data_IF_535689951829
#
_entry.id   IF_535689951829
#
_cell.length_a   1.000
_cell.length_b   1.000
_cell.length_c   1.000
_cell.angle_alpha   90.00
_cell.angle_beta   90.00
_cell.angle_gamma   90.00
#
_symmetry.space_group_name_H-M   'P 1'
#
loop_
_entity.id
_entity.type
_entity.pdbx_description
1 polymer ?
2 non-polymer ?
3 non-polymer ?
4 non-polymer ?
5 water ?
#
# COMPACT_ATOMS: atom_id res chain seq x y z
N UNK A 1 -15.85 20.40 20.14
CA UNK A 1 -15.43 19.04 20.59
C UNK A 1 -13.97 18.94 21.00
N UNK A 2 -13.61 17.87 21.72
CA UNK A 2 -12.21 17.64 22.11
C UNK A 2 -11.35 17.25 20.90
N UNK A 3 -10.07 17.60 20.93
CA UNK A 3 -9.11 17.09 19.96
C UNK A 3 -8.69 15.68 20.37
N UNK A 4 -8.80 14.73 19.45
CA UNK A 4 -8.44 13.34 19.79
C UNK A 4 -7.35 12.75 18.91
N UNK A 5 -6.41 13.59 18.50
CA UNK A 5 -5.27 13.15 17.72
C UNK A 5 -4.53 12.01 18.41
N UNK A 6 -4.36 12.12 19.74
CA UNK A 6 -3.68 11.11 20.53
C UNK A 6 -4.44 9.79 20.61
N UNK A 7 -5.76 9.85 20.73
CA UNK A 7 -6.60 8.65 20.72
C UNK A 7 -6.50 7.90 19.39
N UNK A 8 -6.45 8.67 18.30
CA UNK A 8 -6.31 8.10 16.97
C UNK A 8 -4.93 7.49 16.78
N UNK A 9 -3.88 8.22 17.15
CA UNK A 9 -2.51 7.73 16.99
C UNK A 9 -2.21 6.47 17.80
N UNK A 10 -2.91 6.31 18.92
CA UNK A 10 -2.77 5.13 19.79
C UNK A 10 -3.46 3.90 19.22
N UNK A 11 -4.47 4.12 18.37
CA UNK A 11 -5.24 3.04 17.79
C UNK A 11 -5.61 3.37 16.33
N UNK A 12 -4.60 3.54 15.45
CA UNK A 12 -4.85 4.15 14.14
C UNK A 12 -5.81 3.35 13.24
N UNK A 13 -5.82 2.04 13.42
CA UNK A 13 -6.64 1.19 12.57
C UNK A 13 -8.06 1.02 13.09
N UNK A 14 -8.21 1.06 14.41
CA UNK A 14 -9.46 0.63 15.04
C UNK A 14 -10.24 1.76 15.72
N UNK A 15 -9.58 2.91 15.92
CA UNK A 15 -10.24 4.03 16.61
C UNK A 15 -11.62 4.37 16.02
N UNK A 16 -11.70 4.52 14.71
CA UNK A 16 -12.93 4.93 14.04
C UNK A 16 -14.07 3.91 14.19
N UNK A 17 -13.80 2.64 13.85
CA UNK A 17 -14.84 1.61 13.96
C UNK A 17 -15.28 1.36 15.42
N UNK A 18 -14.38 1.58 16.36
CA UNK A 18 -14.72 1.42 17.78
C UNK A 18 -15.69 2.51 18.23
N UNK A 19 -15.41 3.75 17.85
CA UNK A 19 -16.34 4.86 18.15
C UNK A 19 -17.67 4.70 17.42
N UNK A 20 -17.62 4.26 16.16
CA UNK A 20 -18.81 3.95 15.38
C UNK A 20 -19.71 2.93 16.06
N UNK A 21 -19.09 1.90 16.62
CA UNK A 21 -19.80 0.82 17.32
C UNK A 21 -20.45 1.35 18.59
N UNK A 22 -19.71 2.18 19.34
CA UNK A 22 -20.22 2.79 20.56
C UNK A 22 -21.39 3.73 20.29
N UNK A 23 -21.35 4.41 19.15
CA UNK A 23 -22.39 5.38 18.77
C UNK A 23 -23.53 4.75 17.95
N UNK A 24 -23.35 3.50 17.53
CA UNK A 24 -24.32 2.83 16.65
C UNK A 24 -24.55 3.52 15.32
N UNK A 25 -23.50 4.09 14.74
CA UNK A 25 -23.59 4.83 13.48
C UNK A 25 -22.35 4.58 12.62
N UNK A 26 -22.46 4.86 11.32
CA UNK A 26 -21.32 4.69 10.40
C UNK A 26 -20.49 5.97 10.19
N UNK A 27 -20.79 7.01 10.96
CA UNK A 27 -20.10 8.29 10.87
C UNK A 27 -20.21 9.08 12.17
N UNK A 28 -19.15 9.80 12.49
CA UNK A 28 -19.14 10.71 13.64
C UNK A 28 -18.20 11.89 13.41
N UNK A 29 -18.52 13.02 14.03
CA UNK A 29 -17.71 14.21 13.91
C UNK A 29 -16.65 14.19 15.02
N UNK A 30 -15.42 14.53 14.66
CA UNK A 30 -14.34 14.58 15.62
C UNK A 30 -13.41 15.75 15.28
N UNK A 31 -12.21 15.75 15.87
CA UNK A 31 -11.22 16.80 15.63
C UNK A 31 -9.82 16.21 15.77
N UNK A 32 -8.99 16.45 14.76
CA UNK A 32 -7.59 16.04 14.76
C UNK A 32 -6.76 17.24 14.39
N UNK A 33 -5.78 17.56 15.23
CA UNK A 33 -5.02 18.82 15.13
C UNK A 33 -5.97 20.03 15.13
N UNK A 34 -5.88 20.88 14.11
CA UNK A 34 -6.76 22.06 14.01
C UNK A 34 -8.15 21.76 13.42
N UNK A 35 -8.29 20.63 12.72
CA UNK A 35 -9.44 20.42 11.85
C UNK A 35 -10.53 19.52 12.44
N UNK A 36 -11.74 20.08 12.56
CA UNK A 36 -12.94 19.27 12.71
C UNK A 36 -12.89 18.26 11.57
N UNK A 37 -13.21 17.01 11.88
CA UNK A 37 -13.11 15.94 10.89
C UNK A 37 -14.34 15.03 10.99
N UNK A 38 -14.98 14.77 9.85
CA UNK A 38 -16.02 13.75 9.83
C UNK A 38 -15.34 12.42 9.54
N UNK A 39 -15.57 11.44 10.41
CA UNK A 39 -15.00 10.11 10.23
C UNK A 39 -16.09 9.18 9.70
N UNK A 40 -15.80 8.50 8.59
CA UNK A 40 -16.76 7.65 7.89
C UNK A 40 -16.27 6.21 7.79
N UNK A 41 -17.23 5.28 7.74
CA UNK A 41 -16.92 3.86 7.64
C UNK A 41 -18.03 3.14 6.88
N UNK A 42 -17.66 2.15 6.08
CA UNK A 42 -18.65 1.30 5.42
C UNK A 42 -18.86 1.62 3.95
N UNK A 43 -19.64 0.77 3.28
CA UNK A 43 -19.76 0.81 1.83
C UNK A 43 -20.45 2.08 1.33
N UNK A 44 -21.52 2.49 2.01
CA UNK A 44 -22.27 3.65 1.54
C UNK A 44 -21.43 4.92 1.72
N UNK A 45 -20.72 5.02 2.85
CA UNK A 45 -19.83 6.15 3.09
C UNK A 45 -18.68 6.20 2.05
N UNK A 46 -18.13 5.04 1.70
CA UNK A 46 -17.07 4.96 0.70
C UNK A 46 -17.58 5.48 -0.66
N UNK A 47 -18.83 5.16 -0.99
CA UNK A 47 -19.42 5.63 -2.24
C UNK A 47 -19.53 7.15 -2.29
N UNK A 48 -19.91 7.77 -1.18
CA UNK A 48 -19.95 9.24 -1.21
C UNK A 48 -18.55 9.85 -1.19
N UNK A 49 -17.63 9.20 -0.48
CA UNK A 49 -16.24 9.68 -0.37
C UNK A 49 -15.55 9.78 -1.75
N UNK A 50 -15.86 8.80 -2.61
CA UNK A 50 -15.37 8.75 -3.99
C UNK A 50 -16.16 9.57 -5.01
N UNK A 51 -17.19 10.29 -4.56
CA UNK A 51 -17.90 11.21 -5.45
C UNK A 51 -17.09 12.51 -5.56
N UNK A 52 -16.43 12.70 -6.71
CA UNK A 52 -15.50 13.83 -6.87
C UNK A 52 -16.21 15.16 -7.11
N UNK A 53 -17.54 15.14 -7.22
CA UNK A 53 -18.30 16.40 -7.19
C UNK A 53 -18.48 16.89 -5.75
N UNK A 54 -18.21 16.02 -4.77
CA UNK A 54 -18.36 16.42 -3.37
C UNK A 54 -17.06 16.41 -2.56
N UNK A 55 -16.03 15.73 -3.08
CA UNK A 55 -14.74 15.62 -2.39
C UNK A 55 -13.54 15.93 -3.29
N UNK A 56 -12.57 16.63 -2.67
CA UNK A 56 -11.32 16.97 -3.33
C UNK A 56 -10.14 16.55 -2.46
N UNK A 57 -8.98 16.34 -3.09
CA UNK A 57 -7.79 15.96 -2.32
C UNK A 57 -6.83 17.14 -2.14
N UNK A 58 -7.00 18.20 -2.94
CA UNK A 58 -6.05 19.31 -2.91
C UNK A 58 -5.92 19.83 -1.48
N UNK A 59 -4.69 19.98 -1.01
CA UNK A 59 -4.44 20.48 0.34
C UNK A 59 -4.76 19.55 1.52
N UNK A 60 -5.20 18.31 1.26
CA UNK A 60 -5.52 17.39 2.36
C UNK A 60 -4.30 16.61 2.91
N UNK A 61 -3.22 16.52 2.13
CA UNK A 61 -2.00 15.82 2.52
C UNK A 61 -1.15 16.66 3.49
N UNK A 62 -0.90 16.14 4.70
CA UNK A 62 -0.08 16.86 5.69
C UNK A 62 1.35 17.09 5.22
N UNK A 63 1.96 18.20 5.65
CA UNK A 63 3.37 18.45 5.35
C UNK A 63 4.27 17.24 5.74
N UNK A 64 4.01 16.62 6.90
CA UNK A 64 4.86 15.49 7.37
C UNK A 64 4.85 14.31 6.38
N UNK A 65 3.72 14.11 5.72
CA UNK A 65 3.56 13.07 4.73
C UNK A 65 4.25 13.43 3.40
N UNK A 66 4.14 14.70 2.98
CA UNK A 66 4.90 15.20 1.82
C UNK A 66 6.40 15.03 2.01
N UNK A 67 6.87 15.18 3.26
CA UNK A 67 8.30 15.12 3.55
C UNK A 67 8.80 13.70 3.77
N UNK A 68 7.90 12.72 3.77
CA UNK A 68 8.29 11.32 4.00
C UNK A 68 7.67 10.37 3.00
N UNK A 69 6.49 9.85 3.32
CA UNK A 69 5.80 8.83 2.55
C UNK A 69 5.58 9.17 1.07
N UNK A 70 5.11 10.40 0.80
CA UNK A 70 4.55 10.66 -0.53
C UNK A 70 5.33 11.62 -1.44
N UNK A 71 6.11 12.52 -0.85
CA UNK A 71 6.80 13.55 -1.63
C UNK A 71 5.84 14.67 -2.00
N UNK A 72 6.33 15.60 -2.80
CA UNK A 72 5.57 16.80 -3.16
C UNK A 72 5.24 16.79 -4.65
N UNK A 73 4.00 17.16 -4.98
CA UNK A 73 3.60 17.33 -6.39
C UNK A 73 3.06 16.08 -7.09
N UNK A 74 2.88 15.00 -6.33
CA UNK A 74 2.49 13.72 -6.90
C UNK A 74 0.98 13.58 -7.12
N UNK A 75 0.59 12.49 -7.78
CA UNK A 75 -0.79 12.27 -8.23
C UNK A 75 -1.81 12.31 -7.07
N UNK A 76 -1.39 11.90 -5.87
CA UNK A 76 -2.31 11.87 -4.70
C UNK A 76 -2.91 13.21 -4.33
N UNK A 77 -2.18 14.28 -4.63
CA UNK A 77 -2.65 15.64 -4.30
C UNK A 77 -3.44 16.35 -5.40
N UNK A 78 -3.73 15.63 -6.48
CA UNK A 78 -4.37 16.25 -7.65
C UNK A 78 -5.87 15.97 -7.68
N UNK A 79 -6.61 16.90 -8.30
CA UNK A 79 -8.05 16.72 -8.55
C UNK A 79 -8.41 16.95 -10.01
N UNK A 80 -9.61 16.52 -10.38
CA UNK A 80 -10.21 16.90 -11.66
C UNK A 80 -9.49 16.35 -12.86
N UNK A 81 -9.54 17.09 -13.97
CA UNK A 81 -8.92 16.61 -15.20
C UNK A 81 -7.40 16.50 -15.06
N UNK A 82 -6.79 17.36 -14.24
CA UNK A 82 -5.35 17.29 -14.00
C UNK A 82 -5.02 15.94 -13.35
N UNK A 83 -5.82 15.57 -12.36
CA UNK A 83 -5.63 14.27 -11.72
C UNK A 83 -5.81 13.11 -12.71
N UNK A 84 -6.91 13.14 -13.46
CA UNK A 84 -7.23 11.98 -14.29
C UNK A 84 -6.17 11.80 -15.38
N UNK A 85 -5.63 12.90 -15.89
CA UNK A 85 -4.58 12.83 -16.88
C UNK A 85 -3.27 12.21 -16.31
N UNK A 86 -2.89 12.61 -15.10
CA UNK A 86 -1.74 12.04 -14.41
C UNK A 86 -2.00 10.57 -14.03
N UNK A 87 -3.22 10.26 -13.60
CA UNK A 87 -3.55 8.88 -13.19
C UNK A 87 -3.43 7.90 -14.39
N UNK A 88 -3.81 8.37 -15.57
CA UNK A 88 -3.70 7.56 -16.77
C UNK A 88 -2.24 7.09 -17.01
N UNK A 89 -1.28 7.94 -16.66
CA UNK A 89 0.12 7.60 -16.77
C UNK A 89 0.47 6.34 -15.96
N UNK A 90 -0.03 6.25 -14.72
CA UNK A 90 0.17 5.05 -13.90
C UNK A 90 -0.61 3.85 -14.43
N UNK A 91 -1.86 4.06 -14.81
CA UNK A 91 -2.70 2.92 -15.26
C UNK A 91 -2.13 2.22 -16.51
N UNK A 92 -1.57 3.02 -17.42
CA UNK A 92 -0.95 2.49 -18.64
C UNK A 92 0.17 1.51 -18.37
N UNK A 93 0.77 1.58 -17.17
CA UNK A 93 1.83 0.64 -16.78
C UNK A 93 1.33 -0.77 -16.50
N UNK A 94 0.04 -0.92 -16.22
CA UNK A 94 -0.47 -2.11 -15.54
C UNK A 94 -1.11 -3.15 -16.47
N UNK A 95 -0.52 -3.37 -17.63
CA UNK A 95 -1.04 -4.40 -18.54
C UNK A 95 -0.79 -5.79 -17.94
N UNK A 96 -1.64 -6.78 -18.29
CA UNK A 96 -1.45 -8.15 -17.80
C UNK A 96 -0.02 -8.64 -18.04
N UNK A 97 0.52 -8.33 -19.22
CA UNK A 97 1.89 -8.73 -19.60
C UNK A 97 2.93 -8.06 -18.70
N UNK A 98 2.80 -6.76 -18.47
CA UNK A 98 3.80 -6.07 -17.63
C UNK A 98 3.71 -6.50 -16.18
N UNK A 99 2.49 -6.78 -15.71
CA UNK A 99 2.31 -7.21 -14.32
C UNK A 99 2.97 -8.60 -14.13
N UNK A 100 2.76 -9.48 -15.10
CA UNK A 100 3.38 -10.80 -15.10
C UNK A 100 4.91 -10.69 -15.10
N UNK A 101 5.44 -9.77 -15.93
CA UNK A 101 6.88 -9.57 -15.99
C UNK A 101 7.44 -9.19 -14.62
N UNK A 102 6.76 -8.28 -13.92
CA UNK A 102 7.21 -7.89 -12.57
C UNK A 102 7.15 -9.08 -11.60
N UNK A 103 6.05 -9.84 -11.64
CA UNK A 103 5.89 -11.03 -10.80
C UNK A 103 7.05 -12.03 -11.04
N UNK A 104 7.39 -12.24 -12.31
CA UNK A 104 8.49 -13.15 -12.65
C UNK A 104 9.83 -12.65 -12.14
N UNK A 105 10.07 -11.35 -12.26
CA UNK A 105 11.30 -10.76 -11.71
C UNK A 105 11.39 -10.94 -10.21
N UNK A 106 10.25 -10.77 -9.53
CA UNK A 106 10.24 -10.91 -8.09
C UNK A 106 10.50 -12.36 -7.67
N UNK A 107 9.90 -13.34 -8.34
CA UNK A 107 10.22 -14.76 -8.03
C UNK A 107 11.71 -15.03 -8.17
N UNK A 108 12.31 -14.55 -9.26
CA UNK A 108 13.75 -14.70 -9.51
C UNK A 108 14.58 -14.10 -8.36
N UNK A 109 14.23 -12.88 -7.97
CA UNK A 109 14.93 -12.20 -6.87
C UNK A 109 14.75 -12.90 -5.52
N UNK A 110 13.54 -13.36 -5.24
CA UNK A 110 13.29 -14.15 -4.04
C UNK A 110 14.20 -15.40 -4.06
N UNK A 111 14.15 -16.18 -5.14
CA UNK A 111 15.00 -17.38 -5.26
C UNK A 111 16.50 -17.06 -5.13
N UNK A 112 16.94 -15.95 -5.70
CA UNK A 112 18.32 -15.46 -5.56
C UNK A 112 18.73 -15.16 -4.11
N UNK A 113 17.76 -14.74 -3.30
CA UNK A 113 18.00 -14.31 -1.92
C UNK A 113 18.03 -15.47 -0.91
N UNK A 114 17.42 -16.59 -1.28
CA UNK A 114 17.27 -17.72 -0.36
C UNK A 114 18.63 -18.25 0.18
N UNK A 115 19.64 -18.45 -0.69
CA UNK A 115 20.91 -18.96 -0.13
C UNK A 115 21.44 -18.12 1.03
N UNK A 116 21.35 -16.79 0.90
CA UNK A 116 21.69 -15.86 1.96
C UNK A 116 20.95 -16.13 3.25
N UNK A 117 19.65 -16.40 3.14
CA UNK A 117 18.80 -16.71 4.28
C UNK A 117 19.20 -18.04 4.93
N UNK A 118 19.52 -19.04 4.11
CA UNK A 118 19.98 -20.33 4.62
C UNK A 118 21.25 -20.12 5.45
N UNK A 119 22.22 -19.41 4.86
CA UNK A 119 23.49 -19.16 5.53
C UNK A 119 23.36 -18.39 6.85
N UNK A 120 22.33 -17.53 6.93
CA UNK A 120 22.07 -16.78 8.17
C UNK A 120 21.51 -17.65 9.29
N UNK A 121 20.91 -18.79 8.94
CA UNK A 121 20.32 -19.70 9.92
C UNK A 121 18.98 -19.25 10.50
N UNK A 122 18.89 -17.97 10.82
CA UNK A 122 17.65 -17.38 11.31
C UNK A 122 17.47 -16.00 10.64
N UNK A 123 16.23 -15.70 10.23
CA UNK A 123 15.93 -14.41 9.58
C UNK A 123 14.68 -13.77 10.16
N UNK A 124 14.63 -12.44 10.12
CA UNK A 124 13.39 -11.73 10.32
C UNK A 124 12.81 -11.60 8.90
N UNK A 125 11.76 -12.37 8.61
CA UNK A 125 11.21 -12.45 7.25
C UNK A 125 10.91 -11.06 6.66
N UNK A 126 10.25 -10.20 7.44
CA UNK A 126 9.89 -8.87 6.95
C UNK A 126 11.15 -8.11 6.50
N UNK A 127 12.20 -8.18 7.31
CA UNK A 127 13.42 -7.43 7.04
C UNK A 127 14.07 -7.87 5.74
N UNK A 128 13.90 -9.14 5.39
CA UNK A 128 14.56 -9.70 4.22
C UNK A 128 13.84 -9.47 2.88
N UNK A 129 12.62 -8.95 2.92
CA UNK A 129 11.81 -8.82 1.72
C UNK A 129 12.06 -7.54 0.90
N UNK A 130 12.48 -6.48 1.58
CA UNK A 130 12.61 -5.17 0.93
C UNK A 130 13.60 -5.16 -0.22
N UNK A 131 14.74 -5.81 -0.03
CA UNK A 131 15.77 -5.84 -1.06
C UNK A 131 15.39 -6.62 -2.33
N UNK A 132 14.89 -7.88 -2.20
CA UNK A 132 14.49 -8.53 -3.44
C UNK A 132 13.37 -7.76 -4.17
N UNK A 133 12.43 -7.19 -3.43
CA UNK A 133 11.40 -6.33 -4.05
C UNK A 133 12.01 -5.12 -4.76
N UNK A 134 12.97 -4.47 -4.10
CA UNK A 134 13.64 -3.31 -4.68
C UNK A 134 14.34 -3.71 -5.99
N UNK A 135 15.07 -4.82 -5.95
CA UNK A 135 15.79 -5.30 -7.13
C UNK A 135 14.84 -5.58 -8.29
N UNK A 136 13.74 -6.26 -7.99
CA UNK A 136 12.74 -6.60 -9.00
C UNK A 136 12.08 -5.35 -9.60
N UNK A 137 11.60 -4.46 -8.73
CA UNK A 137 10.86 -3.31 -9.23
C UNK A 137 11.75 -2.33 -10.02
N UNK A 138 12.99 -2.13 -9.58
CA UNK A 138 13.91 -1.26 -10.31
C UNK A 138 14.18 -1.82 -11.71
N UNK A 139 14.50 -3.11 -11.79
CA UNK A 139 14.70 -3.79 -13.08
C UNK A 139 13.47 -3.63 -13.98
N UNK A 140 12.31 -3.96 -13.44
CA UNK A 140 11.04 -3.79 -14.15
C UNK A 140 10.80 -2.35 -14.63
N UNK A 141 11.09 -1.38 -13.76
CA UNK A 141 10.81 0.02 -14.04
C UNK A 141 11.86 0.72 -14.94
N UNK A 142 12.94 0.02 -15.30
CA UNK A 142 14.01 0.63 -16.10
C UNK A 142 14.92 1.51 -15.28
N UNK A 143 14.99 1.24 -13.99
CA UNK A 143 15.86 1.98 -13.09
C UNK A 143 17.17 1.22 -12.86
N UNK A 144 18.32 1.76 -13.36
CA UNK A 144 19.58 1.05 -13.10
C UNK A 144 19.83 0.93 -11.60
N UNK A 145 20.29 -0.23 -11.16
CA UNK A 145 20.53 -0.42 -9.74
C UNK A 145 21.75 -1.33 -9.59
N UNK A 146 22.94 -0.73 -9.40
CA UNK A 146 24.12 -1.58 -9.19
C UNK A 146 23.94 -2.56 -8.03
N UNK A 147 24.48 -3.75 -8.22
CA UNK A 147 24.41 -4.78 -7.20
C UNK A 147 24.80 -4.27 -5.81
N UNK A 148 25.85 -3.45 -5.73
CA UNK A 148 26.37 -2.98 -4.43
C UNK A 148 25.59 -1.80 -3.80
N UNK A 149 24.57 -1.32 -4.52
CA UNK A 149 23.71 -0.23 -4.04
C UNK A 149 22.28 -0.69 -3.70
N UNK A 150 21.94 -1.90 -4.12
CA UNK A 150 20.58 -2.41 -3.93
C UNK A 150 20.14 -2.41 -2.45
N UNK A 151 21.01 -2.90 -1.58
CA UNK A 151 20.73 -2.93 -0.15
C UNK A 151 20.41 -1.56 0.43
N UNK A 152 21.26 -0.59 0.10
CA UNK A 152 21.05 0.77 0.58
C UNK A 152 19.78 1.42 0.03
N UNK A 153 19.51 1.25 -1.27
CA UNK A 153 18.29 1.81 -1.86
C UNK A 153 17.06 1.15 -1.26
N UNK A 154 17.13 -0.16 -0.99
CA UNK A 154 16.02 -0.85 -0.34
C UNK A 154 15.73 -0.25 1.04
N UNK A 155 16.79 0.04 1.81
CA UNK A 155 16.63 0.66 3.13
C UNK A 155 16.00 2.06 3.07
N UNK A 156 16.37 2.82 2.05
CA UNK A 156 15.84 4.17 1.86
C UNK A 156 14.36 4.12 1.49
N UNK A 157 14.02 3.25 0.55
CA UNK A 157 12.61 3.08 0.16
C UNK A 157 11.77 2.61 1.34
N UNK A 158 12.30 1.65 2.09
CA UNK A 158 11.61 1.15 3.28
C UNK A 158 11.34 2.30 4.28
N UNK A 159 12.36 3.13 4.48
CA UNK A 159 12.28 4.25 5.43
C UNK A 159 11.19 5.25 5.08
N UNK A 160 10.81 5.34 3.80
CA UNK A 160 9.76 6.26 3.38
C UNK A 160 8.40 5.89 3.98
N UNK A 161 8.16 4.59 4.14
CA UNK A 161 6.84 4.12 4.59
C UNK A 161 6.82 3.43 5.94
N UNK A 162 7.97 2.91 6.38
CA UNK A 162 7.97 2.01 7.54
C UNK A 162 8.37 2.82 8.77
N UNK A 163 9.16 3.86 8.51
CA UNK A 163 9.57 4.91 9.45
C UNK A 163 8.73 6.22 9.39
N UNK A 164 7.99 6.45 8.29
CA UNK A 164 7.12 7.65 8.14
C UNK A 164 6.15 7.87 9.32
N UNK A 165 5.33 6.86 9.60
CA UNK A 165 4.36 6.90 10.71
C UNK A 165 4.91 6.54 12.09
N UNK A 166 6.20 6.79 12.29
CA UNK A 166 6.86 6.47 13.57
C UNK A 166 7.25 7.77 14.29
N UNK A 167 6.66 8.01 15.45
CA UNK A 167 6.96 9.20 16.27
C UNK A 167 8.24 9.01 17.08
N UNK A 168 9.36 8.86 16.38
CA UNK A 168 10.69 8.66 16.97
C UNK A 168 11.71 9.24 16.02
N UNK A 169 13.03 9.25 16.39
CA UNK A 169 14.07 9.64 15.41
C UNK A 169 14.00 8.92 14.04
N UNK A 170 13.30 7.79 13.98
CA UNK A 170 13.04 7.10 12.70
C UNK A 170 12.38 8.02 11.66
N UNK A 171 11.55 8.96 12.13
CA UNK A 171 10.90 9.94 11.24
C UNK A 171 11.93 10.88 10.60
N UNK A 172 12.96 11.24 11.36
CA UNK A 172 14.03 12.07 10.84
C UNK A 172 14.82 11.30 9.78
N UNK A 173 15.02 10.01 10.00
CA UNK A 173 15.61 9.15 8.99
C UNK A 173 14.70 9.09 7.75
N UNK A 174 13.39 9.00 7.98
CA UNK A 174 12.42 8.98 6.88
C UNK A 174 12.54 10.26 6.02
N UNK A 175 12.68 11.40 6.69
CA UNK A 175 12.82 12.67 5.98
C UNK A 175 14.09 12.73 5.14
N UNK A 176 15.18 12.20 5.69
CA UNK A 176 16.46 12.20 4.99
C UNK A 176 16.38 11.22 3.81
N UNK A 177 15.83 10.04 4.05
CA UNK A 177 15.56 9.05 3.01
C UNK A 177 14.77 9.67 1.86
N UNK A 178 13.76 10.47 2.19
CA UNK A 178 12.97 11.15 1.14
C UNK A 178 13.82 12.08 0.28
N UNK A 179 14.63 12.92 0.93
CA UNK A 179 15.52 13.82 0.19
C UNK A 179 16.45 13.03 -0.73
N UNK A 180 16.98 11.92 -0.22
CA UNK A 180 17.92 11.07 -0.98
C UNK A 180 17.26 10.36 -2.15
N UNK A 181 16.11 9.74 -1.90
CA UNK A 181 15.40 9.00 -2.94
C UNK A 181 14.91 9.97 -4.03
N UNK A 182 14.46 11.18 -3.66
CA UNK A 182 14.04 12.16 -4.69
C UNK A 182 15.22 12.55 -5.58
N UNK A 183 16.38 12.79 -4.97
CA UNK A 183 17.55 13.23 -5.72
C UNK A 183 17.99 12.11 -6.67
N UNK A 184 17.98 10.89 -6.16
CA UNK A 184 18.32 9.68 -6.94
C UNK A 184 17.36 9.47 -8.13
N UNK A 185 16.07 9.44 -7.86
CA UNK A 185 15.06 9.34 -8.92
C UNK A 185 15.15 10.49 -9.92
N UNK A 186 15.45 11.69 -9.44
CA UNK A 186 15.57 12.82 -10.33
C UNK A 186 16.75 12.65 -11.29
N UNK A 187 17.87 12.13 -10.77
CA UNK A 187 19.03 11.82 -11.65
C UNK A 187 18.65 10.76 -12.69
N UNK A 188 17.81 9.80 -12.31
CA UNK A 188 17.30 8.81 -13.26
C UNK A 188 16.46 9.49 -14.37
N UNK A 189 15.48 10.31 -13.98
CA UNK A 189 14.65 11.04 -14.96
C UNK A 189 15.54 11.89 -15.88
N UNK A 190 16.50 12.60 -15.30
CA UNK A 190 17.37 13.48 -16.11
C UNK A 190 18.21 12.70 -17.12
N UNK A 191 18.70 11.55 -16.69
CA UNK A 191 19.54 10.70 -17.54
C UNK A 191 18.75 10.09 -18.67
N UNK A 192 17.51 9.71 -18.40
CA UNK A 192 16.63 9.21 -19.45
C UNK A 192 16.38 10.30 -20.48
N UNK A 193 16.04 11.50 -20.01
CA UNK A 193 15.77 12.62 -20.90
C UNK A 193 17.01 13.03 -21.71
N UNK A 194 18.20 12.95 -21.11
CA UNK A 194 19.46 13.28 -21.80
C UNK A 194 19.91 12.15 -22.75
N UNK A 195 19.33 10.97 -22.59
CA UNK A 195 19.73 9.79 -23.36
C UNK A 195 20.91 9.02 -22.79
N UNK A 196 21.37 9.41 -21.60
CA UNK A 196 22.49 8.70 -20.95
C UNK A 196 22.03 7.41 -20.24
N UNK A 197 20.72 7.26 -20.07
CA UNK A 197 20.15 6.07 -19.45
C UNK A 197 19.15 5.45 -20.42
N UNK A 198 19.37 4.17 -20.76
CA UNK A 198 18.61 3.53 -21.84
C UNK A 198 17.37 2.75 -21.49
N UNK A 199 16.53 3.27 -20.58
CA UNK A 199 15.29 2.59 -20.18
C UNK A 199 14.37 2.30 -21.38
N UNK A 200 13.82 1.09 -21.42
CA UNK A 200 12.95 0.68 -22.53
C UNK A 200 11.64 1.41 -22.59
N UNK A 201 11.10 1.57 -23.80
CA UNK A 201 9.80 2.22 -24.03
C UNK A 201 8.60 1.65 -23.24
N UNK A 202 8.68 0.41 -22.77
CA UNK A 202 7.59 -0.17 -21.94
C UNK A 202 7.70 0.05 -20.44
N UNK A 203 8.77 0.67 -19.99
CA UNK A 203 9.08 0.72 -18.56
C UNK A 203 8.48 1.94 -17.85
N UNK A 204 8.21 1.79 -16.55
CA UNK A 204 7.73 2.88 -15.72
C UNK A 204 8.62 4.14 -15.78
N UNK A 205 9.93 4.01 -15.64
CA UNK A 205 10.76 5.21 -15.61
C UNK A 205 10.69 5.95 -16.95
N UNK A 206 10.63 5.21 -18.04
CA UNK A 206 10.51 5.79 -19.37
C UNK A 206 9.18 6.52 -19.53
N UNK A 207 8.09 5.86 -19.12
CA UNK A 207 6.75 6.44 -19.24
C UNK A 207 6.67 7.75 -18.45
N UNK A 208 7.26 7.74 -17.27
CA UNK A 208 7.16 8.90 -16.37
C UNK A 208 8.08 10.02 -16.87
N UNK A 209 9.30 9.66 -17.29
CA UNK A 209 10.24 10.66 -17.81
C UNK A 209 9.69 11.37 -19.05
N UNK A 210 8.94 10.64 -19.86
CA UNK A 210 8.47 11.20 -21.14
C UNK A 210 6.99 11.60 -21.12
N UNK A 211 6.34 11.43 -19.98
CA UNK A 211 4.94 11.85 -19.84
C UNK A 211 4.76 13.33 -20.18
N UNK A 212 3.71 13.64 -20.94
CA UNK A 212 3.34 15.01 -21.23
C UNK A 212 2.04 15.32 -20.51
N UNK A 213 2.00 16.47 -19.85
CA UNK A 213 0.82 16.88 -19.10
C UNK A 213 -0.26 17.45 -20.03
N UNK A 214 -1.29 18.09 -19.47
CA UNK A 214 -2.40 18.54 -20.32
C UNK A 214 -2.04 19.69 -21.23
N UNK A 215 -0.83 20.26 -21.08
CA UNK A 215 -0.36 21.37 -21.91
C UNK A 215 0.79 20.93 -22.83
N UNK A 216 0.93 19.62 -22.98
CA UNK A 216 2.02 19.02 -23.76
C UNK A 216 3.40 19.33 -23.17
N UNK A 217 3.48 19.53 -21.85
CA UNK A 217 4.76 19.80 -21.22
C UNK A 217 5.22 18.58 -20.44
N UNK A 218 6.52 18.29 -20.48
CA UNK A 218 7.07 17.27 -19.58
C UNK A 218 6.86 17.69 -18.13
N UNK A 219 6.71 16.72 -17.24
CA UNK A 219 6.70 16.98 -15.80
C UNK A 219 8.03 17.61 -15.40
N UNK A 220 8.01 18.55 -14.47
CA UNK A 220 9.29 19.04 -13.98
C UNK A 220 10.06 17.83 -13.39
N UNK A 221 11.40 17.89 -13.43
CA UNK A 221 12.17 16.71 -13.02
C UNK A 221 11.85 16.24 -11.60
N UNK A 222 11.62 17.18 -10.68
CA UNK A 222 11.27 16.78 -9.31
C UNK A 222 9.93 16.03 -9.25
N UNK A 223 8.93 16.53 -9.97
CA UNK A 223 7.62 15.86 -9.97
C UNK A 223 7.73 14.47 -10.62
N UNK A 224 8.46 14.38 -11.74
CA UNK A 224 8.68 13.07 -12.38
C UNK A 224 9.36 12.11 -11.37
N UNK A 225 10.35 12.62 -10.64
CA UNK A 225 11.04 11.81 -9.62
C UNK A 225 10.08 11.28 -8.56
N UNK A 226 9.24 12.18 -8.04
CA UNK A 226 8.22 11.80 -7.03
C UNK A 226 7.26 10.72 -7.58
N UNK A 227 6.83 10.86 -8.82
CA UNK A 227 5.92 9.88 -9.41
C UNK A 227 6.62 8.55 -9.60
N UNK A 228 7.92 8.57 -9.94
CA UNK A 228 8.66 7.31 -10.08
C UNK A 228 8.76 6.65 -8.71
N UNK A 229 9.03 7.45 -7.67
CA UNK A 229 9.04 6.90 -6.31
C UNK A 229 7.66 6.32 -5.91
N UNK A 230 6.59 6.93 -6.43
CA UNK A 230 5.23 6.43 -6.22
C UNK A 230 4.98 5.06 -6.86
N UNK A 231 5.92 4.57 -7.68
CA UNK A 231 5.89 3.18 -8.18
C UNK A 231 6.84 2.32 -7.33
N UNK A 232 8.07 2.79 -7.13
CA UNK A 232 9.11 2.00 -6.47
C UNK A 232 8.77 1.72 -5.01
N UNK A 233 8.43 2.78 -4.28
CA UNK A 233 8.15 2.69 -2.83
C UNK A 233 7.01 1.73 -2.44
N UNK A 234 5.80 1.91 -3.00
CA UNK A 234 4.74 1.00 -2.52
C UNK A 234 4.94 -0.45 -3.01
N UNK A 235 5.68 -0.67 -4.09
CA UNK A 235 6.02 -2.05 -4.48
C UNK A 235 6.90 -2.72 -3.41
N UNK A 236 7.88 -1.98 -2.89
CA UNK A 236 8.68 -2.48 -1.76
C UNK A 236 7.80 -2.70 -0.51
N UNK A 237 6.80 -1.84 -0.33
CA UNK A 237 5.87 -2.01 0.80
C UNK A 237 5.03 -3.29 0.74
N UNK A 238 5.04 -3.99 -0.41
CA UNK A 238 4.36 -5.29 -0.47
C UNK A 238 4.99 -6.30 0.52
N UNK A 239 6.20 -5.99 0.99
CA UNK A 239 6.83 -6.75 2.09
C UNK A 239 5.86 -6.97 3.26
N UNK A 240 5.08 -5.93 3.57
CA UNK A 240 4.05 -6.00 4.62
C UNK A 240 3.02 -7.11 4.32
N UNK A 241 2.43 -7.08 3.12
CA UNK A 241 1.46 -8.12 2.76
C UNK A 241 2.07 -9.52 2.69
N UNK A 242 3.31 -9.61 2.18
CA UNK A 242 3.99 -10.93 2.10
C UNK A 242 4.20 -11.51 3.52
N UNK A 243 4.52 -10.64 4.46
CA UNK A 243 4.66 -11.02 5.86
C UNK A 243 3.33 -11.51 6.43
N UNK A 244 2.25 -10.82 6.08
CA UNK A 244 0.91 -11.25 6.49
C UNK A 244 0.49 -12.58 5.87
N UNK A 245 0.94 -12.83 4.64
CA UNK A 245 0.70 -14.12 3.99
C UNK A 245 1.34 -15.24 4.82
N UNK A 246 2.61 -15.04 5.21
CA UNK A 246 3.31 -15.99 6.08
C UNK A 246 2.58 -16.17 7.43
N UNK A 247 2.10 -15.06 7.98
CA UNK A 247 1.35 -15.03 9.24
C UNK A 247 0.05 -15.86 9.17
N UNK A 248 -0.69 -15.70 8.09
CA UNK A 248 -1.95 -16.42 7.91
C UNK A 248 -1.68 -17.91 7.78
N UNK A 249 -0.63 -18.26 7.03
CA UNK A 249 -0.27 -19.66 6.83
C UNK A 249 0.10 -20.33 8.15
N UNK A 250 0.67 -19.54 9.05
CA UNK A 250 1.13 -20.03 10.35
C UNK A 250 0.03 -20.11 11.43
N UNK A 251 -0.96 -19.22 11.35
CA UNK A 251 -1.91 -19.05 12.44
C UNK A 251 -3.35 -19.49 12.15
N UNK A 252 -3.65 -19.81 10.89
CA UNK A 252 -5.01 -20.21 10.50
C UNK A 252 -5.02 -21.64 9.97
N UNK A 253 -5.58 -22.56 10.77
CA UNK A 253 -5.52 -23.97 10.43
C UNK A 253 -6.28 -24.25 9.15
N UNK A 254 -5.73 -25.17 8.34
CA UNK A 254 -6.37 -25.57 7.10
C UNK A 254 -6.02 -24.75 5.86
N UNK A 255 -5.43 -23.56 6.06
CA UNK A 255 -5.10 -22.68 4.93
C UNK A 255 -4.01 -23.29 4.04
N UNK A 256 -2.91 -23.72 4.66
CA UNK A 256 -1.81 -24.32 3.91
C UNK A 256 -2.31 -25.47 3.03
N UNK A 257 -3.04 -26.41 3.63
CA UNK A 257 -3.57 -27.55 2.89
C UNK A 257 -4.44 -27.10 1.72
N UNK A 258 -5.32 -26.13 1.94
CA UNK A 258 -6.23 -25.67 0.87
C UNK A 258 -5.44 -25.03 -0.27
N UNK A 259 -4.42 -24.25 0.06
CA UNK A 259 -3.56 -23.62 -0.95
C UNK A 259 -2.79 -24.65 -1.76
N UNK A 260 -2.33 -25.69 -1.07
CA UNK A 260 -1.62 -26.79 -1.70
C UNK A 260 -2.55 -27.55 -2.65
N UNK A 261 -3.75 -27.92 -2.20
CA UNK A 261 -4.60 -28.82 -2.99
C UNK A 261 -5.63 -28.20 -3.94
N UNK A 262 -6.22 -27.04 -3.56
CA UNK A 262 -7.28 -26.40 -4.37
C UNK A 262 -6.72 -25.28 -5.29
N UNK A 263 -6.86 -25.43 -6.62
CA UNK A 263 -6.18 -24.53 -7.59
C UNK A 263 -6.66 -23.07 -7.54
N UNK A 264 -7.99 -22.90 -7.51
CA UNK A 264 -8.62 -21.57 -7.44
C UNK A 264 -8.46 -20.87 -6.07
N UNK A 265 -7.85 -21.57 -5.11
CA UNK A 265 -7.77 -21.04 -3.74
C UNK A 265 -6.85 -19.82 -3.57
N UNK A 266 -5.75 -19.79 -4.30
CA UNK A 266 -4.76 -18.71 -4.12
C UNK A 266 -5.37 -17.33 -4.31
N UNK A 267 -6.23 -17.20 -5.33
CA UNK A 267 -6.89 -15.91 -5.58
C UNK A 267 -7.76 -15.51 -4.39
N UNK A 268 -8.51 -16.47 -3.83
CA UNK A 268 -9.38 -16.18 -2.70
C UNK A 268 -8.54 -15.80 -1.47
N UNK A 269 -7.49 -16.58 -1.23
CA UNK A 269 -6.59 -16.38 -0.12
C UNK A 269 -5.95 -14.97 -0.11
N UNK A 270 -5.38 -14.54 -1.23
CA UNK A 270 -4.69 -13.24 -1.22
C UNK A 270 -5.70 -12.10 -1.03
N UNK A 271 -6.90 -12.24 -1.59
CA UNK A 271 -7.92 -11.24 -1.35
C UNK A 271 -8.29 -11.14 0.14
N UNK A 272 -8.44 -12.30 0.79
CA UNK A 272 -8.77 -12.33 2.22
C UNK A 272 -7.63 -11.77 3.09
N UNK A 273 -6.39 -12.00 2.69
CA UNK A 273 -5.27 -11.31 3.36
C UNK A 273 -5.45 -9.78 3.32
N UNK A 274 -5.76 -9.24 2.14
CA UNK A 274 -6.01 -7.79 1.98
C UNK A 274 -7.23 -7.32 2.80
N UNK A 275 -8.29 -8.12 2.85
CA UNK A 275 -9.45 -7.73 3.67
C UNK A 275 -9.14 -7.77 5.16
N UNK A 276 -8.52 -8.87 5.59
CA UNK A 276 -8.43 -9.19 7.01
C UNK A 276 -7.41 -8.32 7.74
N UNK A 277 -6.23 -8.17 7.16
CA UNK A 277 -5.11 -7.53 7.86
C UNK A 277 -5.10 -6.01 7.74
N UNK A 278 -4.74 -5.32 8.83
CA UNK A 278 -4.59 -3.87 8.74
C UNK A 278 -3.35 -3.51 7.92
N UNK A 279 -3.46 -2.51 7.06
CA UNK A 279 -2.28 -2.01 6.35
C UNK A 279 -2.44 -0.50 6.16
N UNK A 280 -3.29 -0.10 5.21
CA UNK A 280 -3.46 1.32 4.93
C UNK A 280 -4.62 1.74 5.82
N UNK A 281 -4.37 2.65 6.76
CA UNK A 281 -5.44 2.78 7.78
C UNK A 281 -6.71 3.43 7.22
N UNK A 282 -6.51 4.60 6.58
CA UNK A 282 -7.60 5.52 6.25
C UNK A 282 -7.14 6.53 5.20
N UNK A 283 -8.10 7.10 4.48
CA UNK A 283 -7.81 8.06 3.41
C UNK A 283 -8.46 9.37 3.81
N UNK A 284 -7.85 10.49 3.38
CA UNK A 284 -8.36 11.79 3.79
C UNK A 284 -8.71 12.65 2.56
N UNK A 285 -9.83 13.37 2.68
CA UNK A 285 -10.27 14.28 1.61
C UNK A 285 -10.92 15.50 2.27
N UNK A 286 -11.36 16.45 1.46
CA UNK A 286 -12.01 17.64 1.97
C UNK A 286 -13.31 17.80 1.18
N UNK A 287 -14.42 18.07 1.87
CA UNK A 287 -15.67 18.41 1.19
C UNK A 287 -15.50 19.65 0.29
N UNK A 288 -15.91 19.53 -0.97
CA UNK A 288 -15.68 20.58 -1.97
C UNK A 288 -16.83 21.59 -2.04
N UNK A 289 -17.96 21.25 -1.42
CA UNK A 289 -19.16 22.09 -1.40
C UNK A 289 -20.03 21.67 -0.22
N UNK A 290 -20.94 22.55 0.21
CA UNK A 290 -21.88 22.23 1.29
C UNK A 290 -22.76 21.09 0.87
N UNK A 291 -22.86 20.09 1.73
CA UNK A 291 -23.90 19.08 1.58
C UNK A 291 -24.24 18.40 2.90
N UNK A 292 -25.39 17.73 2.90
CA UNK A 292 -25.82 16.88 4.02
C UNK A 292 -25.89 15.45 3.52
N UNK A 293 -25.51 14.52 4.39
CA UNK A 293 -25.58 13.10 4.08
C UNK A 293 -25.91 12.32 5.35
N UNK A 294 -26.98 11.52 5.27
CA UNK A 294 -27.44 10.71 6.41
C UNK A 294 -27.55 11.51 7.70
N UNK A 295 -28.08 12.73 7.59
CA UNK A 295 -28.27 13.62 8.74
C UNK A 295 -27.01 14.26 9.30
N UNK A 296 -25.90 14.10 8.60
CA UNK A 296 -24.63 14.69 8.99
C UNK A 296 -24.25 15.86 8.07
N UNK A 297 -23.79 16.95 8.65
CA UNK A 297 -23.41 18.14 7.89
C UNK A 297 -21.99 18.02 7.33
N UNK A 298 -21.83 18.34 6.05
CA UNK A 298 -20.52 18.40 5.42
C UNK A 298 -20.37 19.80 4.82
N UNK A 299 -20.00 20.79 5.64
CA UNK A 299 -19.78 22.12 5.11
C UNK A 299 -18.60 22.11 4.15
N UNK A 300 -18.64 22.97 3.15
CA UNK A 300 -17.49 23.17 2.28
C UNK A 300 -16.22 23.25 3.14
N UNK A 301 -15.19 22.48 2.78
CA UNK A 301 -13.89 22.59 3.42
C UNK A 301 -13.67 21.64 4.59
N UNK A 302 -14.73 20.92 4.97
CA UNK A 302 -14.66 19.95 6.08
C UNK A 302 -13.76 18.78 5.72
N UNK A 303 -12.74 18.54 6.54
CA UNK A 303 -11.90 17.36 6.41
C UNK A 303 -12.70 16.09 6.72
N UNK A 304 -12.52 15.09 5.87
CA UNK A 304 -13.26 13.84 6.03
C UNK A 304 -12.27 12.68 5.90
N UNK A 305 -12.40 11.70 6.78
CA UNK A 305 -11.54 10.52 6.72
C UNK A 305 -12.39 9.26 6.51
N UNK A 306 -11.93 8.43 5.58
CA UNK A 306 -12.63 7.19 5.25
C UNK A 306 -11.83 6.04 5.82
N UNK A 307 -12.44 5.32 6.74
CA UNK A 307 -11.76 4.26 7.46
C UNK A 307 -11.76 2.98 6.60
N UNK A 308 -10.60 2.63 6.05
CA UNK A 308 -10.49 1.46 5.17
C UNK A 308 -10.58 0.16 5.96
N UNK A 309 -9.84 0.09 7.06
CA UNK A 309 -9.82 -1.11 7.88
C UNK A 309 -11.22 -1.44 8.41
N UNK A 310 -11.86 -0.42 9.02
CA UNK A 310 -13.24 -0.58 9.53
C UNK A 310 -14.21 -1.02 8.45
N UNK A 311 -14.11 -0.41 7.27
CA UNK A 311 -14.94 -0.77 6.13
C UNK A 311 -14.75 -2.24 5.73
N UNK A 312 -13.49 -2.68 5.72
CA UNK A 312 -13.15 -4.06 5.39
C UNK A 312 -13.57 -5.07 6.46
N UNK A 313 -13.93 -4.54 7.65
CA UNK A 313 -14.40 -5.35 8.76
C UNK A 313 -15.86 -5.06 9.16
N UNK A 314 -16.62 -4.47 8.23
CA UNK A 314 -18.01 -4.07 8.48
C UNK A 314 -18.91 -5.32 8.43
N UNK A 315 -19.57 -5.60 9.54
CA UNK A 315 -20.42 -6.79 9.65
C UNK A 315 -21.59 -6.74 8.66
N UNK A 316 -22.12 -5.55 8.40
CA UNK A 316 -23.20 -5.41 7.42
C UNK A 316 -22.82 -5.98 6.05
N UNK A 317 -21.55 -5.80 5.66
CA UNK A 317 -21.06 -6.30 4.38
C UNK A 317 -20.63 -7.76 4.46
N UNK A 318 -19.89 -8.11 5.50
CA UNK A 318 -19.21 -9.40 5.54
C UNK A 318 -19.89 -10.46 6.44
N UNK A 319 -20.77 -10.02 7.34
CA UNK A 319 -21.43 -10.92 8.33
C UNK A 319 -20.51 -11.41 9.47
N UNK A 320 -19.43 -12.11 9.15
CA UNK A 320 -18.43 -12.53 10.16
C UNK A 320 -17.02 -12.01 9.83
N UNK A 321 -16.86 -10.68 9.84
CA UNK A 321 -15.60 -10.05 9.40
C UNK A 321 -14.37 -10.41 10.24
N UNK A 322 -14.60 -10.85 11.48
CA UNK A 322 -13.51 -11.17 12.42
C UNK A 322 -12.80 -12.48 12.10
N UNK A 323 -13.39 -13.30 11.24
CA UNK A 323 -12.78 -14.58 10.88
C UNK A 323 -11.95 -14.46 9.61
N UNK A 324 -10.86 -15.23 9.54
CA UNK A 324 -10.08 -15.31 8.31
C UNK A 324 -10.64 -16.48 7.49
N UNK A 325 -11.31 -16.16 6.39
CA UNK A 325 -12.00 -17.18 5.61
C UNK A 325 -11.95 -16.83 4.11
N UNK A 326 -10.92 -17.30 3.40
CA UNK A 326 -10.77 -16.94 1.98
C UNK A 326 -12.04 -17.27 1.19
N UNK A 327 -12.72 -18.35 1.60
CA UNK A 327 -13.96 -18.82 0.95
C UNK A 327 -15.03 -17.73 0.77
N UNK A 328 -15.00 -16.74 1.64
CA UNK A 328 -16.00 -15.66 1.58
C UNK A 328 -16.00 -14.97 0.21
N UNK A 329 -14.85 -14.99 -0.46
CA UNK A 329 -14.72 -14.30 -1.75
C UNK A 329 -15.40 -15.01 -2.89
N UNK A 330 -15.83 -16.24 -2.67
CA UNK A 330 -16.72 -16.93 -3.62
C UNK A 330 -18.04 -16.17 -3.82
N UNK A 331 -18.47 -15.45 -2.78
CA UNK A 331 -19.76 -14.75 -2.83
C UNK A 331 -19.61 -13.25 -3.16
N UNK A 332 -18.37 -12.79 -3.38
CA UNK A 332 -18.18 -11.38 -3.68
C UNK A 332 -18.64 -11.04 -5.12
N UNK A 333 -19.25 -9.87 -5.27
CA UNK A 333 -19.78 -9.39 -6.54
C UNK A 333 -18.89 -8.31 -7.18
N UNK A 334 -17.65 -8.20 -6.70
CA UNK A 334 -16.69 -7.20 -7.21
C UNK A 334 -17.16 -5.75 -7.05
N UNK A 335 -18.02 -5.50 -6.06
CA UNK A 335 -18.49 -4.14 -5.76
C UNK A 335 -17.29 -3.18 -5.56
N UNK A 336 -17.36 -1.95 -6.10
CA UNK A 336 -16.23 -1.00 -6.04
C UNK A 336 -16.05 -0.33 -4.67
N UNK A 337 -17.04 -0.49 -3.79
CA UNK A 337 -17.05 0.28 -2.55
C UNK A 337 -17.03 -0.50 -1.23
N UNK A 338 -17.35 -1.79 -1.25
CA UNK A 338 -17.48 -2.54 -0.01
C UNK A 338 -16.23 -3.31 0.42
N UNK A 339 -15.22 -3.31 -0.45
CA UNK A 339 -13.95 -3.99 -0.21
C UNK A 339 -12.85 -3.07 -0.72
N UNK A 340 -12.16 -2.42 0.20
CA UNK A 340 -11.35 -1.23 -0.17
C UNK A 340 -9.98 -1.16 0.54
N UNK A 341 -9.23 -2.29 0.60
CA UNK A 341 -7.92 -2.24 1.26
C UNK A 341 -6.95 -1.27 0.55
N UNK A 342 -7.17 -1.03 -0.75
CA UNK A 342 -6.33 -0.11 -1.54
C UNK A 342 -7.22 0.94 -2.19
N UNK A 343 -8.26 1.33 -1.47
CA UNK A 343 -9.18 2.35 -1.95
C UNK A 343 -10.38 1.78 -2.67
N UNK A 344 -11.36 2.64 -2.93
CA UNK A 344 -12.61 2.25 -3.59
C UNK A 344 -12.84 3.06 -4.85
N UNK A 345 -13.99 2.85 -5.48
CA UNK A 345 -14.36 3.57 -6.68
C UNK A 345 -13.61 3.07 -7.90
N UNK A 346 -13.45 3.97 -8.86
CA UNK A 346 -12.93 3.67 -10.17
C UNK A 346 -11.44 4.08 -10.24
N UNK A 347 -10.61 3.24 -10.87
CA UNK A 347 -9.15 3.52 -10.93
C UNK A 347 -8.85 4.72 -11.81
N UNK A 348 -9.60 4.90 -12.90
CA UNK A 348 -9.32 6.02 -13.82
C UNK A 348 -9.92 7.34 -13.37
N UNK A 349 -11.08 7.25 -12.73
CA UNK A 349 -11.86 8.46 -12.43
C UNK A 349 -11.63 8.94 -11.02
N UNK A 350 -10.94 8.16 -10.21
CA UNK A 350 -10.67 8.56 -8.82
C UNK A 350 -9.30 8.12 -8.36
N UNK A 351 -9.09 8.17 -7.05
CA UNK A 351 -7.75 7.99 -6.47
C UNK A 351 -7.41 6.54 -6.08
N UNK A 352 -8.28 5.61 -6.44
CA UNK A 352 -8.06 4.19 -6.15
C UNK A 352 -6.67 3.73 -6.60
N UNK A 353 -6.03 2.91 -5.77
CA UNK A 353 -4.67 2.43 -6.04
C UNK A 353 -4.53 1.76 -7.42
N UNK A 354 -3.61 2.26 -8.26
CA UNK A 354 -3.35 1.58 -9.54
C UNK A 354 -2.46 0.35 -9.34
N UNK A 355 -1.89 0.20 -8.15
CA UNK A 355 -0.99 -0.91 -7.82
C UNK A 355 -1.63 -2.24 -7.48
N UNK A 356 -2.96 -2.32 -7.48
CA UNK A 356 -3.66 -3.54 -7.04
C UNK A 356 -3.27 -4.80 -7.82
N UNK A 357 -3.17 -4.71 -9.14
CA UNK A 357 -2.80 -5.92 -9.93
C UNK A 357 -1.39 -6.41 -9.58
N UNK A 358 -0.46 -5.48 -9.37
CA UNK A 358 0.90 -5.81 -8.95
C UNK A 358 0.87 -6.48 -7.58
N UNK A 359 0.14 -5.86 -6.64
CA UNK A 359 0.04 -6.42 -5.29
C UNK A 359 -0.51 -7.86 -5.34
N UNK A 360 -1.60 -8.07 -6.06
CA UNK A 360 -2.20 -9.41 -6.13
C UNK A 360 -1.24 -10.41 -6.75
N UNK A 361 -0.58 -10.01 -7.85
CA UNK A 361 0.35 -10.91 -8.54
C UNK A 361 1.54 -11.31 -7.66
N UNK A 362 2.13 -10.32 -6.97
CA UNK A 362 3.25 -10.58 -6.08
C UNK A 362 2.85 -11.39 -4.84
N UNK A 363 1.70 -11.09 -4.24
CA UNK A 363 1.17 -11.92 -3.14
C UNK A 363 0.95 -13.38 -3.57
N UNK A 364 0.48 -13.59 -4.80
CA UNK A 364 0.31 -14.96 -5.32
C UNK A 364 1.66 -15.68 -5.49
N UNK A 365 2.66 -14.99 -6.03
CA UNK A 365 4.02 -15.54 -6.07
C UNK A 365 4.47 -15.94 -4.65
N UNK A 366 4.29 -15.04 -3.68
CA UNK A 366 4.70 -15.32 -2.29
C UNK A 366 4.03 -16.55 -1.70
N UNK A 367 2.71 -16.61 -1.84
CA UNK A 367 1.93 -17.76 -1.40
C UNK A 367 2.38 -19.07 -2.06
N UNK A 368 2.63 -19.03 -3.37
CA UNK A 368 3.17 -20.19 -4.09
C UNK A 368 4.50 -20.66 -3.54
N UNK A 369 5.44 -19.73 -3.36
CA UNK A 369 6.79 -20.06 -2.92
C UNK A 369 6.79 -20.58 -1.49
N UNK A 370 6.00 -19.94 -0.64
CA UNK A 370 5.92 -20.30 0.77
C UNK A 370 5.30 -21.68 1.02
N UNK A 371 4.41 -22.12 0.13
CA UNK A 371 3.77 -23.43 0.28
C UNK A 371 4.38 -24.54 -0.59
N UNK A 372 4.88 -24.17 -1.77
CA UNK A 372 5.32 -25.18 -2.75
C UNK A 372 6.82 -25.29 -2.91
N UNK A 373 7.55 -24.27 -2.50
CA UNK A 373 8.98 -24.21 -2.73
C UNK A 373 9.79 -24.10 -1.44
N UNK A 374 9.43 -23.15 -0.57
CA UNK A 374 10.20 -22.85 0.63
C UNK A 374 9.99 -23.94 1.70
N UNK A 375 11.03 -24.25 2.44
CA UNK A 375 10.88 -25.00 3.69
C UNK A 375 11.49 -24.13 4.77
N UNK A 376 10.80 -24.02 5.90
CA UNK A 376 11.26 -23.19 7.02
C UNK A 376 10.60 -23.60 8.32
N UNK A 377 11.30 -23.37 9.42
CA UNK A 377 10.78 -23.59 10.77
C UNK A 377 10.36 -22.27 11.40
N UNK A 378 9.33 -22.30 12.24
CA UNK A 378 8.85 -21.09 12.89
C UNK A 378 8.96 -21.25 14.42
N UNK A 379 10.03 -20.71 15.01
CA UNK A 379 10.22 -20.84 16.47
C UNK A 379 9.14 -20.10 17.25
N UNK A 380 9.09 -20.35 18.56
CA UNK A 380 8.20 -19.63 19.46
C UNK A 380 8.55 -18.15 19.41
N UNK A 381 7.52 -17.34 19.20
CA UNK A 381 7.68 -15.90 19.03
C UNK A 381 6.33 -15.22 19.21
N UNK A 382 6.37 -13.90 19.36
CA UNK A 382 5.16 -13.12 19.44
C UNK A 382 4.68 -12.75 18.03
N UNK A 383 3.72 -13.52 17.53
CA UNK A 383 3.17 -13.35 16.18
C UNK A 383 1.96 -12.41 16.12
N UNK A 384 1.54 -11.89 17.27
CA UNK A 384 0.37 -11.04 17.34
C UNK A 384 0.60 -9.76 16.53
N UNK A 385 -0.47 -9.29 15.90
CA UNK A 385 -0.41 -8.10 15.05
C UNK A 385 -0.29 -6.87 15.94
N UNK A 386 0.70 -6.03 15.62
CA UNK A 386 0.88 -4.78 16.34
C UNK A 386 -0.05 -3.73 15.74
N UNK A 387 -1.22 -3.54 16.36
CA UNK A 387 -2.18 -2.52 15.90
C UNK A 387 -1.75 -1.08 16.23
N UNK A 388 -0.66 -0.94 16.97
CA UNK A 388 -0.16 0.39 17.32
C UNK A 388 0.91 0.87 16.34
N UNK A 389 1.33 -0.01 15.44
CA UNK A 389 2.42 0.29 14.51
C UNK A 389 1.87 0.70 13.14
N UNK A 390 2.52 1.66 12.49
CA UNK A 390 2.17 2.02 11.09
C UNK A 390 3.36 1.81 10.17
N UNK A 391 3.27 0.85 9.23
CA UNK A 391 2.19 -0.11 8.97
C UNK A 391 2.22 -1.21 10.03
N UNK A 392 1.08 -1.84 10.26
CA UNK A 392 0.98 -2.94 11.20
C UNK A 392 1.84 -4.12 10.71
N UNK A 393 2.35 -4.89 11.66
CA UNK A 393 3.14 -6.08 11.38
C UNK A 393 2.97 -7.05 12.55
N UNK A 394 3.20 -8.36 12.31
CA UNK A 394 3.38 -9.24 13.48
C UNK A 394 4.53 -8.68 14.31
N UNK A 395 4.34 -8.62 15.64
CA UNK A 395 5.30 -7.99 16.53
C UNK A 395 6.73 -8.50 16.35
N UNK A 396 6.87 -9.78 16.03
CA UNK A 396 8.17 -10.41 15.83
C UNK A 396 8.80 -10.09 14.48
N UNK A 397 7.98 -9.69 13.51
CA UNK A 397 8.45 -9.47 12.14
C UNK A 397 8.40 -10.76 11.34
N UNK A 398 7.90 -11.82 11.97
CA UNK A 398 7.87 -13.19 11.45
C UNK A 398 9.27 -13.80 11.33
N UNK A 399 9.71 -14.45 12.41
CA UNK A 399 11.05 -15.04 12.47
C UNK A 399 11.02 -16.45 11.90
N UNK A 400 11.92 -16.73 10.97
CA UNK A 400 12.07 -18.06 10.38
C UNK A 400 13.45 -18.62 10.71
N UNK A 401 13.52 -19.94 10.89
CA UNK A 401 14.79 -20.65 11.02
C UNK A 401 14.92 -21.78 9.98
N UNK A 402 16.17 -22.15 9.66
CA UNK A 402 16.48 -23.26 8.75
C UNK A 402 15.75 -23.15 7.41
N UNK A 403 15.86 -21.98 6.78
CA UNK A 403 15.17 -21.72 5.51
C UNK A 403 15.90 -22.35 4.34
N UNK A 404 15.18 -23.14 3.55
CA UNK A 404 15.75 -23.69 2.32
C UNK A 404 14.69 -23.77 1.22
N UNK A 405 15.17 -23.87 -0.02
CA UNK A 405 14.28 -23.92 -1.19
C UNK A 405 14.53 -25.13 -2.09
N UNK A 406 15.60 -25.87 -1.76
CA UNK A 406 15.92 -27.15 -2.42
C UNK A 406 15.07 -28.34 -1.99
N UNK A 407 14.64 -28.36 -0.72
CA UNK A 407 13.72 -29.39 -0.22
C UNK A 407 12.28 -29.13 -0.66
X LIG B 1 -3.03 4.95 -3.88
X LIG B 1 -3.03 1.19 -0.81
X LIG B 1 0.57 -0.83 -3.37
X LIG B 1 0.70 2.96 -6.35
X LIG B 1 -3.36 4.11 -2.84
X LIG B 1 -4.40 4.34 -1.86
X LIG B 1 -4.41 3.29 -1.02
X LIG B 1 -3.37 2.38 -1.43
X LIG B 1 -5.34 3.07 0.20
X LIG B 1 -5.28 5.60 -1.79
X LIG B 1 -6.68 5.51 -2.37
X LIG B 1 -7.31 6.89 -2.28
X LIG B 1 -8.55 7.00 -2.42
X LIG B 1 -6.59 7.91 -2.06
X LIG B 1 -1.96 0.37 -1.15
X LIG B 1 -1.46 -0.76 -0.38
X LIG B 1 -0.45 -1.31 -1.08
X LIG B 1 -0.30 -0.56 -2.32
X LIG B 1 -1.97 -1.22 1.01
X LIG B 1 0.38 -2.53 -0.63
X LIG B 1 1.73 -2.55 -0.76
X LIG B 1 0.85 -0.07 -4.47
X LIG B 1 1.74 -0.41 -5.57
X LIG B 1 1.78 0.65 -6.41
X LIG B 1 0.93 1.69 -5.84
X LIG B 1 2.50 -1.74 -5.76
X LIG B 1 2.62 0.71 -7.72
X LIG B 1 2.26 1.46 -8.76
X LIG B 1 -0.22 3.87 -5.90
X LIG B 1 -0.37 5.21 -6.44
X LIG B 1 -1.53 5.82 -5.68
X LIG B 1 -1.97 4.81 -4.76
X LIG B 1 0.48 5.88 -7.55
X LIG B 1 -2.13 7.23 -5.87
X LIG B 1 -3.27 7.03 -6.90
X LIG B 1 -4.08 8.31 -7.03
X LIG B 1 -4.84 8.45 -8.01
X LIG B 1 -3.98 9.19 -6.14
X LIG B 1 -2.77 2.89 -2.56
X LIG B 1 -1.23 0.45 -2.32
X LIG B 1 0.35 1.19 -4.70
X LIG B 1 -1.19 3.65 -4.93
X LIG B 1 -1.26 2.01 -3.67
X LIG C 1 3.06 3.04 0.27
X LIG C 1 2.27 3.78 -0.37
X LIG C 1 1.01 3.77 6.52
X LIG C 1 4.31 3.16 0.24
X LIG C 1 1.34 5.23 6.86
X LIG C 1 2.78 5.66 6.54
X LIG C 1 0.33 6.22 6.29
X LIG C 1 2.50 1.88 1.13
X LIG C 1 1.33 1.18 0.41
X LIG C 1 2.08 2.39 2.54
X LIG C 1 0.98 3.23 2.70
X LIG C 1 0.62 3.67 3.98
X LIG C 1 1.40 3.29 5.11
X LIG C 1 2.49 2.45 4.94
X LIG C 1 2.83 2.01 3.66
X LIG D 1 -5.14 -2.21 -15.51
X LIG D 1 -5.99 -2.00 -16.76
X LIG D 1 -6.27 -3.32 -17.33
X LIG D 1 -7.30 -1.33 -16.39
X LIG D 1 -5.30 -1.13 -17.81
X LIG D 1 -4.04 -1.71 -18.46
X LIG D 1 -3.30 -0.65 -19.04
X LIG D 1 -4.35 -2.75 -19.54
X LIG E 1 -6.46 -16.30 14.89
X LIG E 1 -7.41 -15.89 13.77
X LIG E 1 -7.80 -17.08 13.02
X LIG E 1 -8.67 -15.28 14.38
X LIG E 1 -6.75 -14.87 12.83
X LIG E 1 -5.59 -15.41 11.96
X LIG E 1 -4.36 -15.16 12.60
X LIG E 1 -5.53 -14.72 10.61
#
# INVERSE_FOLDING_TARGET
GPDETLSLLADPYRFISRQCQRLGANAFESRFLLKKTNCLKGAKAAEIFYDTTRFEREGAMPVAIQKTLLGQGGVQGLDGETHRHRKQMFMGLMTPERVRALAQLFEAEWRRAVPGWTRKGEIVFYDELHEPLTRAVCAWAGVPLPDDEAGNRAGELRALFDAAGSASPRHLWSRLARRRVDAWAKRIIEGIRAGSIGSGSGTAAYAIAWHRDRHDDLLSPHVAAVELVNVLRPTVAIAVYITFVAHALQTCSGIRAALVQQPDYAELFVQEVRRFYPFFPAVVARASQDFEWEGMAFPEGRQVVLDLYGSNHDAATWADPQEFRPERFRAWDEDSFNFIPQGGGDHYLGHRCPGEWIVLAIMKVAAHLLVNAMRYDVPDQDLSIDFARLPALPKSGFVMRNVHIGG
HEM CHA CHB CHC CHD C1A C2A C3A C4A CMA CAA CBA CGA O1A O2A C1B C2B C3B C4B CMB CAB CBB C1C C2C C3C C4C CMC CAC CBC C1D C2D C3D C4D CMD CAD CBD CGD O1D O2D NA NB NC ND FE
IZP C1 O1 C2 O2 C3 C4 C5 C6 C7 C8 C9 C10 C11 C12 C13
MRD C1 C2 O2 CM C3 C4 O4 C5
MRD C1 C2 O2 CM C3 C4 O4 C5
#
